data_IF_774326176394
#
_entry.id   IF_774326176394
#
_cell.length_a   1.000
_cell.length_b   1.000
_cell.length_c   1.000
_cell.angle_alpha   90.00
_cell.angle_beta   90.00
_cell.angle_gamma   90.00
#
_symmetry.space_group_name_H-M   'P 1'
#
loop_
_entity.id
_entity.type
_entity.pdbx_description
1 polymer ?
#
# COMPACT_ATOMS: atom_id res chain seq x y z
N UNK A 1 -8.68 -35.75 -11.47
CA UNK A 1 -8.63 -34.51 -12.08
C UNK A 1 -9.60 -33.30 -12.31
N UNK A 2 -9.69 -32.53 -11.35
CA UNK A 2 -10.07 -31.35 -11.00
C UNK A 2 -9.28 -30.30 -10.99
N UNK A 3 -9.32 -29.32 -12.28
CA UNK A 3 -8.78 -28.14 -12.40
C UNK A 3 -9.43 -26.77 -12.29
N UNK A 4 -9.38 -26.67 -10.62
CA UNK A 4 -9.75 -25.32 -9.91
C UNK A 4 -9.60 -24.61 -10.51
N UNK A 5 -10.44 -23.97 -11.83
CA UNK A 5 -10.63 -22.32 -11.95
C UNK A 5 -10.18 -21.18 -11.80
N UNK A 6 -8.89 -21.06 -12.03
CA UNK A 6 -8.43 -20.37 -11.59
C UNK A 6 -8.80 -18.56 -11.94
N UNK A 7 -9.50 -18.94 -12.93
CA UNK A 7 -10.01 -17.86 -13.66
C UNK A 7 -11.21 -17.17 -13.17
N UNK A 8 -11.88 -17.80 -12.60
CA UNK A 8 -12.83 -17.63 -11.61
C UNK A 8 -13.13 -15.87 -10.48
N UNK A 9 -11.78 -16.38 -10.28
CA UNK A 9 -11.06 -15.17 -8.76
C UNK A 9 -11.22 -13.73 -9.67
N UNK A 10 -10.45 -13.92 -10.85
CA UNK A 10 -10.18 -12.69 -11.57
C UNK A 10 -11.31 -11.96 -12.27
N UNK A 11 -12.17 -13.09 -12.25
CA UNK A 11 -13.78 -12.54 -13.10
C UNK A 11 -14.73 -11.57 -11.75
N UNK A 12 -14.60 -12.11 -11.08
CA UNK A 12 -15.09 -11.63 -10.02
C UNK A 12 -14.78 -9.96 -9.26
N UNK A 13 -13.55 -9.72 -9.84
CA UNK A 13 -12.61 -8.65 -9.11
C UNK A 13 -12.85 -7.43 -10.27
N UNK A 14 -12.80 -7.76 -11.58
CA UNK A 14 -13.31 -7.04 -13.17
C UNK A 14 -15.14 -6.75 -12.86
N UNK A 15 -15.81 -7.92 -12.65
CA UNK A 15 -16.90 -7.23 -12.29
C UNK A 15 -17.28 -6.02 -11.53
N UNK A 16 -16.38 -6.23 -10.05
CA UNK A 16 -16.79 -5.42 -8.75
C UNK A 16 -16.76 -3.87 -9.25
N UNK A 17 -15.41 -3.83 -10.19
CA UNK A 17 -15.19 -2.40 -10.49
C UNK A 17 -15.68 -2.19 -11.46
N UNK A 18 -16.51 -2.62 -12.59
CA UNK A 18 -17.50 -2.17 -13.73
C UNK A 18 -18.81 -1.20 -12.45
N UNK A 19 -19.42 -2.27 -12.09
CA UNK A 19 -20.10 -1.64 -10.71
C UNK A 19 -19.82 -0.60 -10.24
N UNK A 20 -18.61 -0.31 -9.77
CA UNK A 20 -18.08 0.85 -9.05
C UNK A 20 -18.48 1.82 -9.95
N UNK A 21 -17.66 1.63 -11.37
CA UNK A 21 -17.76 3.05 -12.30
C UNK A 21 -19.34 3.26 -12.64
N UNK A 22 -20.26 2.26 -12.88
CA UNK A 22 -22.09 2.67 -13.35
C UNK A 22 -22.22 3.37 -11.98
N UNK A 23 -22.36 2.96 -10.88
CA UNK A 23 -22.41 3.81 -9.73
C UNK A 23 -22.19 5.28 -9.35
N UNK A 24 -20.75 5.23 -9.73
CA UNK A 24 -20.16 6.83 -10.09
C UNK A 24 -20.69 7.65 -11.23
N UNK A 25 -21.08 7.23 -12.43
CA UNK A 25 -21.47 7.78 -13.58
C UNK A 25 -23.07 8.26 -13.43
N UNK A 26 -23.57 7.97 -12.52
CA UNK A 26 -25.17 7.98 -12.62
C UNK A 26 -25.68 9.47 -11.26
N UNK A 27 -24.40 9.61 -10.56
CA UNK A 27 -25.21 10.85 -9.75
C UNK A 27 -24.15 12.03 -9.74
N UNK A 28 -23.89 12.67 -10.75
CA UNK A 28 -23.25 13.94 -11.65
C UNK A 28 -24.63 14.30 -12.36
N UNK A 29 -25.01 15.47 -11.69
CA UNK A 29 -25.63 16.47 -12.81
C UNK A 29 -27.93 16.27 -12.79
N UNK A 30 -28.17 17.04 -12.57
CA UNK A 30 -28.55 18.34 -13.31
C UNK A 30 -28.19 19.62 -12.54
N UNK A 31 -27.42 20.66 -12.64
CA UNK A 31 -28.02 21.87 -12.16
C UNK A 31 -27.50 22.64 -13.35
N UNK A 32 -29.53 23.19 -13.70
CA UNK A 32 -29.42 24.77 -14.57
C UNK A 32 -31.01 24.41 -14.87
N UNK A 33 -31.35 25.67 -14.78
CA UNK A 33 -31.64 26.64 -14.27
C UNK A 33 -33.21 27.18 -14.14
N UNK A 34 -33.49 28.45 -13.96
CA UNK A 34 -34.55 29.27 -14.37
C UNK A 34 -35.92 29.68 -13.22
N UNK A 35 -35.85 31.23 -12.82
CA UNK A 35 -37.24 31.93 -12.50
C UNK A 35 -37.14 32.41 -10.94
N UNK A 36 -36.98 33.38 -10.94
CA UNK A 36 -37.18 34.66 -9.79
C UNK A 36 -37.93 34.97 -8.82
N UNK A 37 -38.34 35.89 -8.00
CA UNK A 37 -39.34 36.80 -6.90
C UNK A 37 -39.31 36.74 -6.19
N UNK A 38 -38.47 37.32 -5.04
CA UNK A 38 -39.37 38.32 -3.94
C UNK A 38 -40.07 38.99 -4.13
N UNK A 39 -40.87 39.14 -2.68
CA UNK A 39 -41.15 38.79 -1.91
C UNK A 39 -42.27 38.24 -0.86
N UNK A 40 -42.33 38.01 0.34
CA UNK A 40 -43.65 38.45 1.12
C UNK A 40 -43.67 37.48 2.43
N UNK A 41 -43.41 37.70 4.00
CA UNK A 41 -44.36 37.21 4.57
C UNK A 41 -45.29 37.71 5.31
N UNK A 42 -46.57 37.06 6.38
CA UNK A 42 -46.10 36.51 7.30
C UNK A 42 -47.50 35.46 7.69
N UNK A 43 -47.00 34.56 8.84
CA UNK A 43 -47.94 34.37 9.56
C UNK A 43 -48.19 32.47 9.99
N UNK A 44 -48.04 32.31 11.26
CA UNK A 44 -49.12 31.08 11.87
C UNK A 44 -48.16 29.71 11.49
N UNK A 45 -47.68 28.78 12.85
CA UNK A 45 -47.94 28.25 13.70
C UNK A 45 -48.02 26.88 13.50
N UNK A 46 -47.84 25.92 13.51
CA UNK A 46 -47.79 24.63 13.92
C UNK A 46 -46.73 23.54 14.16
N UNK A 47 -46.58 23.06 15.19
CA UNK A 47 -45.50 22.05 16.06
C UNK A 47 -45.83 21.17 14.74
N UNK A 48 -43.88 20.65 14.56
CA UNK A 48 -43.99 19.06 14.28
C UNK A 48 -42.34 18.50 13.99
N UNK A 49 -41.08 18.45 15.33
CA UNK A 49 -40.30 18.08 15.34
C UNK A 49 -40.40 16.78 14.75
N UNK A 50 -39.85 16.16 13.83
CA UNK A 50 -39.79 14.67 13.43
C UNK A 50 -38.83 14.19 13.92
N UNK A 51 -38.39 13.27 15.54
CA UNK A 51 -37.53 12.75 15.80
C UNK A 51 -36.39 12.36 15.19
N UNK A 52 -35.14 12.93 15.68
CA UNK A 52 -34.04 12.26 14.60
C UNK A 52 -33.86 10.53 14.99
N UNK A 53 -33.86 9.90 13.70
CA UNK A 53 -34.17 8.66 13.99
C UNK A 53 -32.37 8.47 14.07
N UNK A 54 -32.00 7.33 14.98
CA UNK A 54 -30.69 7.43 15.91
C UNK A 54 -29.71 6.44 14.65
N UNK A 55 -29.64 6.61 14.20
CA UNK A 55 -28.36 5.93 12.79
C UNK A 55 -28.16 5.27 13.89
N UNK A 56 -28.12 3.64 14.49
CA UNK A 56 -27.36 3.02 15.03
C UNK A 56 -26.05 2.52 14.41
N UNK A 57 -25.04 3.49 14.43
CA UNK A 57 -23.70 3.38 14.91
C UNK A 57 -23.29 1.97 15.14
N UNK A 58 -23.38 1.11 13.76
CA UNK A 58 -22.66 -0.39 14.03
C UNK A 58 -21.61 -0.36 13.73
N UNK A 59 -20.94 -0.31 15.23
CA UNK A 59 -19.85 0.04 16.00
C UNK A 59 -18.60 -1.41 14.90
N UNK A 60 -18.07 -0.43 14.13
CA UNK A 60 -16.67 -1.25 13.18
C UNK A 60 -15.78 -2.14 14.23
N UNK A 61 -15.65 -3.28 13.54
CA UNK A 61 -15.33 -4.56 14.52
C UNK A 61 -13.98 -3.82 14.91
N UNK A 62 -13.34 -4.29 16.18
CA UNK A 62 -11.76 -3.55 16.51
C UNK A 62 -11.27 -3.97 15.52
N UNK A 63 -9.85 -2.90 14.93
CA UNK A 63 -9.19 -3.36 13.77
C UNK A 63 -8.24 -4.43 14.51
N UNK A 64 -7.90 -5.85 13.82
CA UNK A 64 -7.18 -6.59 14.05
C UNK A 64 -5.73 -6.29 13.73
N UNK A 65 -4.82 -6.47 15.04
CA UNK A 65 -3.61 -5.73 14.96
C UNK A 65 -2.43 -6.15 13.78
N UNK A 66 -2.76 -4.95 12.74
CA UNK A 66 -1.79 -5.49 12.00
C UNK A 66 -0.12 -4.80 11.93
N UNK A 67 0.36 -5.41 11.23
CA UNK A 67 1.97 -5.99 11.34
C UNK A 67 2.49 -4.74 10.82
N UNK A 68 3.01 -3.47 11.12
CA UNK A 68 3.50 -2.48 10.74
C UNK A 68 4.96 -3.02 9.84
N UNK A 69 5.31 -2.47 8.08
CA UNK A 69 6.28 -3.08 7.63
C UNK A 69 6.24 -0.83 6.89
N UNK A 70 7.65 -0.96 7.00
CA UNK A 70 8.36 0.21 6.28
C UNK A 70 9.15 -0.29 5.32
N UNK A 71 8.36 0.07 3.48
CA UNK A 71 9.26 0.20 2.23
C UNK A 71 9.77 0.83 1.77
N UNK A 72 11.14 1.18 1.50
CA UNK A 72 12.12 2.13 0.55
C UNK A 72 12.46 2.03 -0.57
N UNK A 73 12.68 2.48 -1.47
CA UNK A 73 13.43 2.60 -2.88
C UNK A 73 11.87 2.18 -3.80
N UNK A 74 11.09 2.48 -3.38
CA UNK A 74 9.78 3.04 -4.53
C UNK A 74 9.94 4.27 -5.07
N UNK A 75 9.77 4.63 -6.04
CA UNK A 75 9.49 6.15 -6.93
C UNK A 75 8.82 6.90 -5.99
N UNK A 76 7.65 6.41 -5.65
CA UNK A 76 6.40 7.06 -5.18
C UNK A 76 5.88 6.38 -3.84
N UNK A 77 4.62 7.24 -2.83
CA UNK A 77 4.36 6.93 -2.01
C UNK A 77 2.90 6.79 -2.44
N UNK A 78 1.88 5.84 -2.48
CA UNK A 78 1.08 5.79 -2.51
C UNK A 78 -0.07 4.59 -2.52
N UNK A 79 -1.37 4.40 -2.81
CA UNK A 79 -2.24 3.06 -2.80
C UNK A 79 -1.49 2.04 -4.04
N UNK A 80 -1.34 2.64 -5.00
CA UNK A 80 -0.74 1.81 -5.80
C UNK A 80 0.59 1.08 -5.75
N UNK A 81 1.09 1.58 -5.07
CA UNK A 81 2.62 0.93 -4.53
C UNK A 81 2.24 0.44 -3.50
N UNK A 82 1.56 0.40 -2.05
CA UNK A 82 1.18 -0.34 -0.95
C UNK A 82 0.47 -1.60 -1.92
N UNK A 83 -0.31 -1.77 -2.98
CA UNK A 83 -0.91 -2.69 -3.32
C UNK A 83 0.11 -3.49 -4.23
N UNK A 84 1.09 -3.15 -4.65
CA UNK A 84 1.97 -4.15 -5.80
C UNK A 84 3.02 -4.52 -4.04
N UNK A 85 3.37 -3.84 -3.71
CA UNK A 85 3.90 -5.06 -2.00
C UNK A 85 2.95 -5.63 -1.40
N UNK A 86 1.94 -5.59 -0.86
CA UNK A 86 0.89 -6.33 -0.83
C UNK A 86 1.02 -7.62 -1.51
N UNK A 87 0.83 -7.54 -3.19
CA UNK A 87 0.60 -8.33 -4.82
C UNK A 87 1.95 -9.33 -4.35
N UNK A 88 2.84 -8.58 -4.21
CA UNK A 88 4.00 -9.18 -4.04
C UNK A 88 4.34 -10.63 -2.34
N UNK A 89 3.54 -9.71 -1.49
CA UNK A 89 3.74 -10.51 -0.33
C UNK A 89 2.18 -11.93 -0.69
N UNK A 90 1.68 -11.55 -1.04
CA UNK A 90 1.03 -12.70 -1.29
C UNK A 90 1.26 -13.78 -2.68
N UNK A 91 1.41 -12.95 -3.37
CA UNK A 91 2.13 -14.33 -3.87
C UNK A 91 3.70 -15.07 -2.97
N UNK A 92 4.07 -14.39 -2.16
CA UNK A 92 4.89 -15.37 -1.33
C UNK A 92 4.10 -16.06 -0.63
N UNK A 93 3.26 -15.16 0.01
CA UNK A 93 2.13 -16.38 0.79
C UNK A 93 1.98 -17.41 0.31
N UNK A 94 1.60 -17.65 -0.97
CA UNK A 94 1.08 -18.82 -2.19
C UNK A 94 2.49 -19.52 -2.29
N UNK A 95 3.51 -19.19 -2.43
CA UNK A 95 4.47 -19.91 -2.36
C UNK A 95 5.11 -21.00 -1.14
N UNK A 96 4.60 -20.81 0.32
CA UNK A 96 4.70 -21.56 1.07
C UNK A 96 5.79 -20.34 1.86
N UNK A 97 5.83 -19.00 1.60
CA UNK A 97 6.52 -18.37 2.59
C UNK A 97 6.43 -18.14 3.58
N UNK A 98 5.95 -18.77 4.76
CA UNK A 98 5.08 -18.98 6.31
C UNK A 98 5.25 -17.31 6.71
N UNK A 99 6.49 -16.19 6.53
CA UNK A 99 6.92 -15.18 6.32
C UNK A 99 6.41 -14.27 5.88
N UNK A 100 5.70 -14.48 4.91
CA UNK A 100 4.84 -13.15 4.34
C UNK A 100 3.72 -13.06 4.54
N UNK A 101 2.87 -14.70 5.30
CA UNK A 101 2.03 -14.26 5.73
C UNK A 101 0.28 -13.94 4.90
N UNK A 102 -0.46 -13.96 5.70
CA UNK A 102 -1.59 -12.48 4.62
C UNK A 102 -1.21 -11.40 4.32
N UNK A 103 -1.42 -10.88 3.21
CA UNK A 103 -1.15 -9.48 2.41
C UNK A 103 -2.12 -8.53 3.27
N UNK A 104 -2.99 -8.70 3.84
CA UNK A 104 -4.30 -8.21 4.99
C UNK A 104 -3.56 -7.79 6.19
N UNK A 105 -2.64 -8.60 6.87
CA UNK A 105 -2.09 -8.53 8.17
C UNK A 105 -1.07 -7.21 7.95
N UNK A 106 -0.72 -6.92 6.99
CA UNK A 106 0.70 -6.20 6.85
C UNK A 106 -0.07 -4.91 6.56
N UNK A 107 0.33 -3.47 7.39
CA UNK A 107 0.48 -2.27 7.60
C UNK A 107 1.24 -1.90 6.77
N UNK A 108 1.42 -1.60 5.65
CA UNK A 108 2.68 -1.03 4.38
C UNK A 108 2.81 0.38 4.36
N UNK A 109 4.00 0.93 5.02
CA UNK A 109 4.44 2.39 5.04
C UNK A 109 5.47 2.50 3.68
N UNK A 110 4.97 3.35 3.08
CA UNK A 110 6.42 3.92 1.89
C UNK A 110 6.79 4.74 2.65
N UNK A 111 8.07 4.84 2.24
CA UNK A 111 9.17 6.14 3.08
C UNK A 111 10.03 6.25 2.50
N UNK A 112 10.62 7.74 2.10
CA UNK A 112 11.92 7.96 0.93
C UNK A 112 13.13 7.71 1.65
N UNK A 113 14.02 6.71 0.78
CA UNK A 113 15.41 6.71 1.25
C UNK A 113 16.01 7.91 1.69
N UNK A 114 15.82 9.19 1.67
CA UNK A 114 16.70 10.40 2.12
C UNK A 114 15.46 11.36 3.40
N UNK A 115 14.31 10.76 3.60
CA UNK A 115 14.05 11.36 4.69
C UNK A 115 14.71 11.52 6.20
N UNK A 116 14.33 12.69 6.35
CA UNK A 116 15.06 13.04 7.75
C UNK A 116 15.25 12.33 8.99
N UNK A 117 14.11 11.64 9.05
CA UNK A 117 13.29 10.86 10.35
C UNK A 117 13.74 9.30 10.06
N UNK A 118 14.23 8.54 9.43
CA UNK A 118 14.85 7.50 9.48
C UNK A 118 15.25 7.03 10.54
N UNK A 119 15.92 7.86 10.91
CA UNK A 119 16.25 6.92 12.36
C UNK A 119 14.90 6.74 13.82
N UNK A 120 14.42 7.53 13.84
CA UNK A 120 13.06 7.64 14.95
C UNK A 120 12.00 7.05 13.84
N UNK A 121 12.12 6.49 12.64
CA UNK A 121 11.22 5.44 12.15
C UNK A 121 12.03 3.79 12.70
N UNK A 122 12.97 4.11 12.25
CA UNK A 122 13.75 2.41 13.00
C UNK A 122 13.48 2.42 14.27
N UNK A 123 13.46 3.11 15.34
CA UNK A 123 13.35 2.49 16.63
C UNK A 123 12.27 2.25 17.19
N UNK A 124 10.99 2.94 15.95
CA UNK A 124 9.48 2.82 16.06
C UNK A 124 8.92 1.40 15.62
N UNK A 125 9.77 1.14 14.44
CA UNK A 125 9.31 -0.08 13.65
C UNK A 125 10.59 -0.99 13.48
N UNK A 126 10.17 -2.16 13.98
CA UNK A 126 11.39 -3.44 13.83
C UNK A 126 11.07 -3.86 12.44
N UNK A 127 10.82 -3.87 11.41
CA UNK A 127 10.46 -4.58 10.34
C UNK A 127 10.95 -3.61 9.00
N UNK A 128 11.49 -3.72 8.05
CA UNK A 128 12.15 -2.34 7.04
C UNK A 128 11.97 -3.68 6.08
N UNK A 129 11.88 -3.35 4.72
CA UNK A 129 12.09 -3.60 3.73
C UNK A 129 12.20 -3.02 2.58
N UNK A 130 13.38 -3.25 1.25
CA UNK A 130 13.87 -1.99 0.56
C UNK A 130 13.07 -2.77 -0.95
N UNK A 131 12.35 -2.41 -1.80
CA UNK A 131 12.03 -2.43 -2.91
C UNK A 131 12.99 -2.29 -3.70
N UNK A 132 13.23 -3.63 -4.55
CA UNK A 132 14.00 -3.60 -5.52
C UNK A 132 13.50 -3.81 -6.98
N UNK A 133 13.78 -2.59 -8.09
CA UNK A 133 13.22 -2.57 -9.06
C UNK A 133 14.44 -3.94 -10.42
N UNK A 134 13.59 -3.87 -11.12
CA UNK A 134 14.33 -4.42 -12.14
C UNK A 134 14.88 -3.66 -13.97
N UNK A 135 15.14 -2.66 -13.78
CA UNK A 135 15.17 -1.78 -14.48
C UNK A 135 16.80 -1.64 -14.65
N UNK A 136 17.31 -1.36 -16.16
CA UNK A 136 18.88 -1.23 -16.20
C UNK A 136 20.16 -0.60 -15.07
N UNK A 137 18.98 0.21 -14.42
CA UNK A 137 20.08 1.52 -13.90
C UNK A 137 19.81 0.81 -12.41
N UNK A 138 18.56 -0.47 -11.74
CA UNK A 138 18.49 -0.73 -10.46
C UNK A 138 19.04 -0.74 -9.65
N UNK A 139 20.69 -1.29 -9.71
CA UNK A 139 21.74 -1.29 -9.00
C UNK A 139 22.18 -0.06 -8.83
N UNK A 140 22.57 1.10 -9.02
CA UNK A 140 22.63 2.70 -8.83
C UNK A 140 21.63 2.91 -8.42
N UNK A 141 20.70 3.13 -8.50
CA UNK A 141 19.56 3.56 -7.69
C UNK A 141 19.01 3.09 -6.50
N UNK A 142 19.25 1.75 -6.20
CA UNK A 142 19.30 0.85 -5.01
C UNK A 142 20.25 1.34 -4.25
N UNK A 143 21.40 1.28 -4.79
CA UNK A 143 22.78 1.18 -3.71
C UNK A 143 22.88 2.80 -3.36
N UNK A 144 22.46 3.79 -3.77
CA UNK A 144 22.05 5.74 -3.56
C UNK A 144 21.31 5.11 -2.62
N UNK A 145 20.02 4.54 -2.62
CA UNK A 145 18.81 4.41 -1.84
C UNK A 145 19.56 3.96 -0.26
N UNK A 146 19.88 2.93 -0.09
CA UNK A 146 20.91 2.26 0.53
C UNK A 146 21.99 3.45 1.05
N UNK A 147 22.69 3.86 0.28
CA UNK A 147 23.80 5.13 1.28
C UNK A 147 22.69 6.22 1.58
N UNK A 148 21.77 6.59 1.16
CA UNK A 148 20.65 7.81 1.74
C UNK A 148 20.36 7.04 3.38
N UNK A 149 19.77 5.81 3.38
CA UNK A 149 19.31 4.77 4.44
C UNK A 149 20.23 5.12 5.71
N UNK A 150 21.43 4.98 5.61
CA UNK A 150 22.65 4.81 5.84
C UNK A 150 23.35 6.19 6.48
N UNK A 151 22.75 7.26 6.08
CA UNK A 151 23.54 8.11 6.07
C UNK A 151 22.73 9.28 6.72
N UNK A 152 20.98 8.88 6.96
CA UNK A 152 19.83 9.65 7.86
C UNK A 152 19.43 8.33 9.08
N UNK A 153 20.57 7.42 9.35
CA UNK A 153 20.42 6.87 10.21
C UNK A 153 19.31 5.42 10.53
N UNK A 154 19.12 5.31 9.29
CA UNK A 154 18.37 3.67 9.49
C UNK A 154 18.53 2.63 9.11
N UNK A 155 17.97 1.38 9.28
CA UNK A 155 18.35 0.30 9.65
C UNK A 155 18.88 -0.31 9.35
N UNK A 156 19.78 -1.37 9.61
CA UNK A 156 20.97 -1.87 9.18
C UNK A 156 20.33 -3.48 8.39
N UNK A 157 19.23 -3.62 8.94
CA UNK A 157 18.63 -4.88 8.83
C UNK A 157 17.24 -4.61 7.27
N UNK A 158 17.49 -5.12 6.04
CA UNK A 158 16.36 -5.05 5.22
C UNK A 158 16.03 -6.39 4.41
N UNK A 159 14.67 -6.41 4.45
CA UNK A 159 13.72 -7.16 3.59
C UNK A 159 14.22 -6.87 2.10
N UNK A 160 14.79 -8.29 1.14
CA UNK A 160 14.83 -7.36 -0.08
C UNK A 160 13.52 -7.84 -1.03
N UNK A 161 12.52 -7.23 -1.25
CA UNK A 161 11.63 -6.95 -2.13
C UNK A 161 11.92 -6.86 -3.15
N UNK A 162 11.59 -8.14 -3.85
CA UNK A 162 11.89 -7.47 -5.60
C UNK A 162 10.54 -7.98 -6.57
N UNK A 163 10.81 -7.64 -8.00
CA UNK A 163 9.53 -8.54 -8.71
C UNK A 163 9.85 -10.02 -8.65
N UNK A 164 8.55 -10.67 -9.74
CA UNK A 164 9.08 -12.09 -9.94
C UNK A 164 9.97 -12.32 -10.95
N UNK A 165 10.56 -11.35 -11.55
CA UNK A 165 11.24 -11.97 -13.06
C UNK A 165 12.58 -11.35 -12.89
N UNK A 166 13.41 -10.89 -11.76
CA UNK A 166 14.33 -10.32 -11.61
C UNK A 166 15.51 -11.21 -11.11
N UNK A 167 16.31 -11.40 -12.10
CA UNK A 167 17.54 -12.36 -12.58
C UNK A 167 18.22 -12.68 -11.35
N UNK A 168 18.44 -13.06 -10.40
CA UNK A 168 18.93 -13.14 -9.03
C UNK A 168 20.64 -13.23 -9.61
N UNK A 169 20.93 -13.93 -10.02
CA UNK A 169 22.35 -13.96 -10.81
C UNK A 169 22.68 -12.67 -11.39
N UNK A 170 23.59 -11.69 -10.80
CA UNK A 170 23.80 -10.42 -11.33
C UNK A 170 23.81 -9.28 -10.05
N UNK A 171 22.17 -8.21 -10.25
CA UNK A 171 21.88 -7.16 -9.69
C UNK A 171 21.86 -7.55 -8.02
N UNK A 172 21.05 -8.99 -8.00
CA UNK A 172 20.39 -8.79 -6.01
C UNK A 172 21.81 -9.21 -5.08
N UNK A 173 22.25 -10.26 -5.87
CA UNK A 173 23.48 -10.67 -5.34
C UNK A 173 25.47 -9.41 -4.88
N UNK A 174 25.09 -9.06 -6.26
CA UNK A 174 26.08 -7.51 -6.31
C UNK A 174 25.70 -6.55 -5.48
N UNK A 175 24.34 -6.41 -5.54
CA UNK A 175 23.97 -5.38 -4.35
C UNK A 175 23.65 -5.94 -2.78
N UNK A 176 23.81 -6.57 -2.37
CA UNK A 176 23.60 -7.63 -1.05
C UNK A 176 24.91 -7.34 -0.74
N UNK A 177 25.95 -8.10 -1.58
CA UNK A 177 27.54 -7.66 -1.50
C UNK A 177 27.96 -6.36 -0.89
N UNK A 178 27.50 -5.43 -1.86
CA UNK A 178 28.24 -3.88 -2.06
C UNK A 178 27.36 -3.67 -0.55
N UNK A 179 26.02 -3.66 -0.37
CA UNK A 179 25.21 -3.27 1.12
C UNK A 179 26.08 -3.17 2.35
N UNK A 180 26.20 -5.00 2.71
CA UNK A 180 27.46 -5.39 3.53
C UNK A 180 28.53 -4.99 3.51
N UNK A 181 29.68 -4.53 2.29
CA UNK A 181 30.78 -4.42 2.38
C UNK A 181 30.84 -3.07 2.71
N UNK A 182 30.29 -2.23 1.88
CA UNK A 182 30.45 -0.76 2.01
C UNK A 182 29.01 -0.10 2.84
N UNK A 183 28.49 -0.45 3.53
CA UNK A 183 26.95 0.59 3.91
C UNK A 183 26.95 -0.33 6.08
N UNK A 184 27.61 -1.54 5.91
CA UNK A 184 26.77 -2.45 6.67
C UNK A 184 25.62 -2.64 6.99
N UNK A 185 24.89 -3.38 5.83
CA UNK A 185 24.11 -3.03 5.55
C UNK A 185 23.24 -4.50 5.70
N UNK A 186 23.15 -5.09 5.84
CA UNK A 186 22.10 -6.76 5.58
C UNK A 186 21.12 -6.45 4.87
N UNK A 187 21.27 -7.44 3.90
CA UNK A 187 20.01 -7.21 2.73
C UNK A 187 19.76 -9.24 2.89
N UNK A 188 18.12 -9.15 3.59
CA UNK A 188 18.08 -10.62 4.01
C UNK A 188 16.87 -11.09 2.42
N UNK A 189 17.44 -11.94 1.87
CA UNK A 189 16.92 -12.62 0.90
C UNK A 189 15.92 -13.07 0.31
N UNK A 190 14.93 -12.89 1.07
CA UNK A 190 13.64 -13.81 0.92
C UNK A 190 12.74 -14.85 -0.23
N UNK A 191 13.94 -15.09 -0.81
CA UNK A 191 13.52 -16.23 -2.17
C UNK A 191 14.21 -17.61 -1.55
N UNK A 192 13.54 -18.40 -1.14
CA UNK A 192 14.10 -19.91 -0.83
C UNK A 192 13.77 -20.65 -1.83
#
# INVERSE_FOLDING_TARGET
>A
MSAQDQAAGLRKWADLQRQQRQTQSVESDPTADVFAAEPLTPTTDLLTVPPVAASKQTAAPPPVPQKPLIVIGLPSSGDQQVAKVKGRLAQWSVLGRRWAGDPDDWDIHIVKADAANLGQLKERFPRWALWINSDADAFAQMYRSLRQVQENGGPRQLLALHEPNLPRRGLLDNLREAASYYLDIELLLLAR
#
